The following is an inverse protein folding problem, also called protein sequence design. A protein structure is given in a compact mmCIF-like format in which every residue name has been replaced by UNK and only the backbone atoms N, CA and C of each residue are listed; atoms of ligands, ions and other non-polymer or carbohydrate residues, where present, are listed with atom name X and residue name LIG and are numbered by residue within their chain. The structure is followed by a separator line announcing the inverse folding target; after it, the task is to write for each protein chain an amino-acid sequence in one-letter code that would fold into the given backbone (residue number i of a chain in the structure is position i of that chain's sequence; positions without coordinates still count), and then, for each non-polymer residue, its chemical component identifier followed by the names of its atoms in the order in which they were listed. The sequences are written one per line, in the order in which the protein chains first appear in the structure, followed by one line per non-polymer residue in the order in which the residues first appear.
data_IF_555372002994
#
_entry.id   IF_555372002994
#
_cell.length_a   1.000
_cell.length_b   1.000
_cell.length_c   1.000
_cell.angle_alpha   90.00
_cell.angle_beta   90.00
_cell.angle_gamma   90.00
#
_symmetry.space_group_name_H-M   'P 1'
#
loop_
_entity.id
_entity.type
_entity.pdbx_description
1 polymer ?
#
# COMPACT_ATOMS: atom_id res chain seq x y z
N UNK A 1 -13.99 -15.36 25.25
CA UNK A 1 -12.54 -13.94 25.29
C UNK A 1 -12.30 -13.63 26.44
N UNK A 2 -11.09 -14.07 27.17
CA UNK A 2 -10.80 -13.61 28.70
C UNK A 2 -10.18 -11.79 28.16
N UNK A 3 -9.56 -11.29 27.08
CA UNK A 3 -8.63 -10.90 26.74
C UNK A 3 -8.47 -9.97 25.37
N UNK A 4 -8.44 -8.96 24.88
CA UNK A 4 -8.38 -8.52 23.45
C UNK A 4 -7.97 -7.72 23.47
N UNK A 5 -7.05 -7.00 22.79
CA UNK A 5 -6.37 -5.80 22.35
C UNK A 5 -6.60 -5.78 20.76
N UNK A 6 -6.56 -4.49 20.24
CA UNK A 6 -6.37 -4.24 18.89
C UNK A 6 -4.63 -3.53 18.88
N UNK A 7 -3.25 -4.21 18.05
CA UNK A 7 -2.52 -4.08 17.93
C UNK A 7 -1.63 -3.03 16.57
N UNK A 8 -1.07 -2.41 16.32
CA UNK A 8 -0.42 -1.47 15.23
C UNK A 8 0.67 -2.25 14.94
N UNK A 9 1.19 -2.50 14.20
CA UNK A 9 2.57 -3.04 13.73
C UNK A 9 3.44 -2.57 12.48
N UNK A 10 4.28 -2.32 12.30
CA UNK A 10 5.25 -1.81 11.02
C UNK A 10 5.97 -3.01 10.77
N UNK A 11 5.72 -3.62 9.16
CA UNK A 11 6.56 -4.21 9.05
C UNK A 11 7.76 -3.83 8.29
N UNK A 12 8.50 -3.54 8.36
CA UNK A 12 10.00 -3.47 7.80
C UNK A 12 10.16 -4.15 6.31
N UNK A 13 10.39 -3.96 5.00
CA UNK A 13 10.38 -4.45 4.30
C UNK A 13 12.18 -4.85 3.36
N UNK A 14 13.30 -3.93 4.12
CA UNK A 14 14.34 -4.05 4.36
C UNK A 14 14.81 -5.49 5.02
N UNK A 15 13.73 -5.73 5.78
CA UNK A 15 13.71 -7.22 6.81
C UNK A 15 14.19 -8.77 5.37
N UNK A 16 14.82 -9.51 5.52
CA UNK A 16 14.45 -10.96 4.91
C UNK A 16 13.18 -11.64 4.48
N UNK A 17 13.10 -11.63 6.18
CA UNK A 17 11.79 -12.66 6.36
C UNK A 17 10.72 -11.87 5.81
N UNK A 18 10.40 -10.56 5.61
CA UNK A 18 9.16 -9.67 4.98
C UNK A 18 9.14 -9.83 2.72
N UNK A 19 10.66 -10.01 2.56
CA UNK A 19 10.75 -10.17 1.37
C UNK A 19 9.45 -10.63 0.54
N UNK A 20 8.89 -11.82 0.99
CA UNK A 20 7.63 -12.38 0.52
C UNK A 20 6.99 -11.27 -0.07
N UNK A 21 6.54 -10.04 1.00
CA UNK A 21 5.48 -9.02 0.67
C UNK A 21 5.91 -8.23 -0.51
N UNK A 22 7.47 -7.96 -0.67
CA UNK A 22 7.91 -7.24 -1.49
C UNK A 22 8.60 -7.52 -2.95
N UNK A 23 8.68 -8.40 -3.38
CA UNK A 23 9.32 -8.94 -4.44
C UNK A 23 8.52 -9.84 -4.89
N UNK A 24 8.60 -10.05 -6.17
CA UNK A 24 9.51 -9.45 -6.98
C UNK A 24 9.12 -8.06 -7.52
N UNK A 25 10.15 -7.20 -7.66
CA UNK A 25 9.41 -5.49 -7.86
C UNK A 25 9.88 -5.20 -9.44
N UNK A 26 11.76 -5.84 -9.80
CA UNK A 26 11.52 -5.65 -11.25
C UNK A 26 10.73 -6.42 -12.34
N UNK A 27 10.19 -6.03 -12.67
CA UNK A 27 9.08 -6.74 -14.21
C UNK A 27 9.15 -7.81 -15.24
N UNK A 28 10.60 -7.59 -15.73
CA UNK A 28 10.80 -7.83 -16.85
C UNK A 28 12.37 -9.39 -16.32
N UNK A 29 12.40 -9.38 -15.04
CA UNK A 29 13.69 -10.92 -15.25
C UNK A 29 12.65 -12.19 -13.99
N UNK A 30 11.74 -12.17 -13.94
CA UNK A 30 11.15 -12.71 -12.55
C UNK A 30 9.66 -13.05 -12.53
N UNK A 31 9.07 -12.06 -12.95
CA UNK A 31 6.99 -11.65 -13.20
C UNK A 31 7.37 -13.21 -13.98
N UNK A 32 7.08 -13.90 -13.16
CA UNK A 32 5.34 -15.15 -13.45
C UNK A 32 4.14 -13.96 -13.54
N UNK A 33 3.36 -14.27 -15.05
CA UNK A 33 2.52 -13.54 -14.45
C UNK A 33 1.44 -13.95 -13.25
N UNK A 34 2.03 -15.01 -12.54
CA UNK A 34 1.28 -15.23 -11.40
C UNK A 34 1.95 -14.54 -9.86
N UNK A 35 3.27 -14.00 -10.00
CA UNK A 35 3.80 -13.49 -8.89
C UNK A 35 3.91 -11.85 -8.91
N UNK A 36 3.11 -11.34 -8.32
CA UNK A 36 3.26 -9.81 -8.28
C UNK A 36 3.56 -9.44 -6.84
N UNK A 37 3.99 -8.09 -6.42
CA UNK A 37 4.47 -7.47 -5.08
C UNK A 37 2.95 -7.31 -4.60
N UNK A 38 3.11 -7.21 -2.88
CA UNK A 38 2.02 -7.21 -2.42
C UNK A 38 1.10 -6.05 -3.26
N UNK A 39 1.56 -4.65 -2.76
CA UNK A 39 1.03 -3.42 -3.45
C UNK A 39 0.72 -3.38 -4.66
N UNK A 40 1.08 -3.72 -5.98
CA UNK A 40 0.47 -4.13 -6.73
C UNK A 40 -0.76 -4.89 -6.86
N UNK A 41 -0.73 -5.68 -6.10
CA UNK A 41 -1.84 -6.62 -6.47
C UNK A 41 -2.72 -5.97 -5.42
N UNK A 42 -2.81 -5.45 -4.16
CA UNK A 42 -3.90 -4.40 -3.73
C UNK A 42 -4.70 -2.91 -4.65
N UNK A 43 -3.01 -2.52 -5.24
CA UNK A 43 -3.55 -1.31 -6.04
C UNK A 43 -4.54 -1.60 -7.39
N UNK A 44 -3.66 -2.91 -8.25
CA UNK A 44 -4.98 -3.26 -9.37
C UNK A 44 -6.47 -3.92 -8.84
N UNK A 45 -6.70 -4.43 -7.56
CA UNK A 45 -7.65 -4.76 -7.03
C UNK A 45 -8.41 -3.53 -6.65
N UNK A 46 -8.23 -2.66 -6.08
CA UNK A 46 -8.89 -1.53 -6.17
C UNK A 46 -9.43 -0.58 -7.43
N UNK A 47 -8.11 -0.67 -8.08
CA UNK A 47 -8.69 -0.16 -9.65
C UNK A 47 -9.58 -1.09 -10.53
N UNK A 48 -9.49 -2.57 -10.47
CA UNK A 48 -10.54 -3.19 -11.01
C UNK A 48 -11.83 -3.39 -9.90
N UNK A 49 -12.00 -2.35 -9.16
CA UNK A 49 -13.75 -2.89 -8.00
C UNK A 49 -13.22 -3.89 -7.17
N UNK A 50 -12.41 -5.16 -7.06
CA UNK A 50 -12.47 -5.97 -6.39
C UNK A 50 -12.28 -5.33 -5.34
N UNK A 51 -11.50 -4.80 -4.91
CA UNK A 51 -11.24 -3.99 -2.82
C UNK A 51 -11.87 -2.64 -2.86
N UNK A 52 -13.37 -3.02 -2.55
CA UNK A 52 -14.08 -1.47 -2.59
C UNK A 52 -13.96 -1.44 -0.96
N UNK A 53 -13.66 -1.69 0.35
CA UNK A 53 -13.43 -1.54 1.52
C UNK A 53 -12.18 -0.82 1.77
N UNK A 54 -11.70 0.25 1.45
CA UNK A 54 -10.50 1.17 1.24
C UNK A 54 -10.77 2.49 2.09
N UNK A 55 -9.90 2.73 3.49
CA UNK A 55 -10.31 3.75 4.43
C UNK A 55 -8.99 4.75 4.29
N UNK A 56 -9.14 5.93 5.11
CA UNK A 56 -8.06 7.17 5.07
C UNK A 56 -7.49 6.56 6.71
N UNK A 57 -8.10 5.74 7.36
CA UNK A 57 -7.22 5.67 8.64
C UNK A 57 -7.46 4.13 9.16
N UNK A 58 -6.91 3.63 9.96
CA UNK A 58 -6.43 2.23 11.10
C UNK A 58 -7.93 1.70 11.46
N UNK A 59 -8.52 2.52 11.89
CA UNK A 59 -9.94 2.89 12.53
C UNK A 59 -11.24 2.45 11.54
N UNK A 60 -10.92 2.58 10.24
CA UNK A 60 -11.71 1.98 9.48
C UNK A 60 -13.22 3.15 9.74
N UNK A 61 -13.05 4.40 9.63
CA UNK A 61 -14.23 5.37 9.60
C UNK A 61 -14.47 6.20 8.69
N UNK A 62 -13.46 6.62 7.61
CA UNK A 62 -14.14 7.63 6.05
C UNK A 62 -12.82 6.50 5.14
N UNK A 63 -14.35 6.07 4.42
CA UNK A 63 -13.95 5.67 3.24
C UNK A 63 -12.78 6.09 2.42
N UNK A 64 -11.83 6.07 1.72
CA UNK A 64 -11.36 6.35 0.29
C UNK A 64 -12.09 6.61 -1.37
N UNK A 65 -11.97 7.61 -2.02
CA UNK A 65 -12.75 7.03 -3.54
C UNK A 65 -11.40 6.95 -4.16
N UNK A 66 -12.14 6.18 -5.06
CA UNK A 66 -10.68 5.83 -6.36
C UNK A 66 -10.43 7.22 -6.54
N UNK A 67 -10.79 8.26 -6.57
CA UNK A 67 -10.07 9.50 -6.75
C UNK A 67 -9.14 10.15 -5.93
N UNK A 68 -9.28 9.75 -4.91
CA UNK A 68 -8.19 10.22 -3.70
C UNK A 68 -7.37 9.60 -3.59
N UNK A 69 -7.25 8.12 -3.69
CA UNK A 69 -6.33 7.21 -3.98
C UNK A 69 -5.39 7.47 -4.90
N UNK A 70 -5.87 7.48 -6.14
CA UNK A 70 -5.36 8.11 -7.53
C UNK A 70 -4.27 9.30 -7.26
N UNK A 71 -5.38 10.10 -6.84
CA UNK A 71 -4.18 11.88 -6.25
C UNK A 71 -3.07 11.36 -5.48
N UNK A 72 -3.26 10.38 -4.64
CA UNK A 72 -2.13 10.22 -3.75
C UNK A 72 -0.90 9.22 -4.43
N UNK A 73 -1.53 8.64 -5.24
CA UNK A 73 -0.73 7.50 -5.94
C UNK A 73 0.64 8.07 -7.63
N UNK A 74 0.34 8.97 -8.14
CA UNK A 74 0.79 9.52 -8.72
C UNK A 74 0.69 11.48 -9.16
N UNK A 75 1.51 12.30 -9.54
CA UNK A 75 1.90 13.23 -9.36
C UNK A 75 2.12 13.75 -10.90
N UNK A 76 1.05 14.70 -11.21
CA UNK A 76 1.15 15.25 -13.02
C UNK A 76 2.27 16.63 -12.66
N UNK A 77 3.34 16.60 -13.22
CA UNK A 77 4.21 18.26 -13.46
C UNK A 77 4.47 18.69 -14.52
N UNK A 78 4.11 19.78 -14.91
CA UNK A 78 4.58 20.49 -16.30
C UNK A 78 5.98 20.85 -16.18
N UNK A 79 6.39 20.49 -17.30
CA UNK A 79 8.21 21.10 -17.38
C UNK A 79 7.93 22.53 -17.47
N UNK A 80 9.35 23.10 -16.91
CA UNK A 80 9.32 24.38 -17.67
C UNK A 80 9.12 25.21 -18.91
N UNK A 81 9.25 23.95 -19.84
CA UNK A 81 9.37 24.95 -20.71
C UNK A 81 7.63 25.02 -21.40
N UNK A 82 6.60 23.47 -20.85
CA UNK A 82 5.38 23.51 -21.19
C UNK A 82 4.73 24.72 -19.89
N UNK A 83 5.69 25.06 -19.33
CA UNK A 83 4.86 26.33 -17.99
C UNK A 83 4.85 27.36 -19.36
N UNK A 84 6.13 27.86 -19.62
CA UNK A 84 6.16 29.08 -20.89
C UNK A 84 5.51 29.13 -21.85
N UNK A 85 4.84 27.91 -22.34
CA UNK A 85 4.23 27.50 -23.74
C UNK A 85 2.66 27.96 -23.49
N UNK A 86 2.23 27.97 -22.11
CA UNK A 86 0.77 27.57 -21.56
C UNK A 86 0.79 29.41 -21.30
N UNK A 87 1.92 29.85 -20.79
CA UNK A 87 2.19 31.84 -20.12
C UNK A 87 2.05 31.97 -21.85
N UNK A 88 2.41 31.95 -22.86
CA UNK A 88 1.71 32.25 -24.11
C UNK A 88 0.71 32.88 -24.51
N UNK A 89 -0.22 31.29 -24.03
CA UNK A 89 -1.80 31.31 -24.30
C UNK A 89 -2.52 30.78 -23.64
N UNK A 90 -2.46 31.65 -22.45
CA UNK A 90 -3.32 31.09 -21.03
C UNK A 90 -4.79 30.83 -21.31
N UNK A 91 -5.43 31.89 -22.19
CA UNK A 91 -6.55 31.89 -22.67
C UNK A 91 -6.97 30.76 -23.16
N UNK A 92 -6.37 30.60 -24.04
CA UNK A 92 -6.74 29.18 -25.09
C UNK A 92 -6.54 27.77 -23.99
N UNK A 93 -5.36 27.98 -23.14
CA UNK A 93 -5.45 26.51 -22.32
C UNK A 93 -6.52 26.34 -21.56
N UNK A 94 -6.71 28.10 -21.12
CA UNK A 94 -7.83 27.86 -19.79
C UNK A 94 -9.71 27.19 -20.88
N UNK A 95 -9.94 27.74 -21.74
CA UNK A 95 -10.46 27.31 -22.22
C UNK A 95 -10.51 25.71 -23.05
N UNK A 96 -10.06 25.14 -23.01
CA UNK A 96 -9.34 23.80 -23.32
C UNK A 96 -9.59 23.59 -24.82
N UNK A 97 -9.02 24.76 -25.63
CA UNK A 97 -8.48 24.72 -27.16
C UNK A 97 -7.46 23.66 -27.00
N UNK A 98 -6.66 24.51 -26.45
CA UNK A 98 -5.21 23.83 -26.48
C UNK A 98 -5.00 23.08 -25.49
N UNK A 99 -4.50 21.81 -25.79
CA UNK A 99 -3.97 20.88 -24.61
C UNK A 99 -1.92 20.98 -24.49
N UNK A 100 -1.54 20.75 -23.61
CA UNK A 100 0.12 20.41 -23.28
C UNK A 100 0.22 19.38 -24.32
N UNK A 101 1.67 19.51 -24.83
CA UNK A 101 2.14 18.20 -25.54
C UNK A 101 2.85 17.11 -24.22
N UNK A 102 1.99 15.86 -24.40
CA UNK A 102 2.64 14.68 -23.73
C UNK A 102 4.14 14.87 -23.27
N UNK A 103 5.09 15.54 -24.30
CA UNK A 103 6.28 15.79 -23.98
C UNK A 103 6.58 16.32 -22.91
N UNK A 104 6.00 16.82 -22.74
CA UNK A 104 6.18 18.38 -21.28
C UNK A 104 5.48 17.92 -20.38
N UNK A 105 4.80 16.62 -20.09
CA UNK A 105 3.87 16.56 -18.93
C UNK A 105 4.99 15.15 -18.63
N UNK A 106 5.67 15.34 -16.74
CA UNK A 106 6.01 14.35 -16.29
C UNK A 106 5.12 13.89 -15.34
N UNK A 107 4.64 12.79 -15.43
CA UNK A 107 4.34 11.81 -14.61
C UNK A 107 5.19 11.18 -13.94
N UNK A 108 4.84 11.14 -12.44
CA UNK A 108 5.59 10.67 -11.14
C UNK A 108 4.45 9.75 -10.62
N UNK A 109 4.84 8.41 -10.95
CA UNK A 109 3.65 7.22 -10.06
C UNK A 109 4.73 6.53 -9.29
N UNK A 110 4.10 5.85 -8.08
CA UNK A 110 4.78 5.30 -7.16
C UNK A 110 4.74 3.51 -7.52
N UNK A 111 5.54 3.54 -7.69
CA UNK A 111 5.89 2.14 -8.03
C UNK A 111 6.13 0.99 -6.47
N UNK A 112 5.71 -0.09 -6.74
CA UNK A 112 6.28 -1.04 -5.72
C UNK A 112 7.53 -1.32 -5.50
N UNK A 113 8.69 -1.14 -5.86
CA UNK A 113 9.73 -0.85 -5.19
C UNK A 113 9.94 0.69 -4.40
N UNK A 114 8.83 1.44 -4.66
CA UNK A 114 8.99 2.72 -3.84
C UNK A 114 8.28 2.40 -2.45
N UNK A 115 7.51 1.03 -2.40
CA UNK A 115 6.82 1.42 -0.43
C UNK A 115 8.15 0.46 0.08
N UNK A 116 7.99 1.25 1.18
CA UNK A 116 9.45 1.15 2.07
C UNK A 116 8.82 0.37 3.75
N UNK A 117 7.79 -0.02 3.93
CA UNK A 117 7.10 -1.03 4.74
C UNK A 117 5.74 -1.41 4.87
N UNK A 118 5.18 -1.78 5.24
CA UNK A 118 3.59 -2.10 5.94
C UNK A 118 3.15 -1.61 6.99
N UNK A 119 1.77 -0.91 7.29
CA UNK A 119 1.93 -0.72 8.93
C UNK A 119 0.52 -1.65 8.90
N UNK A 120 0.28 -2.47 9.41
CA UNK A 120 -0.94 -3.50 9.68
C UNK A 120 -1.58 -2.99 11.21
N UNK A 121 -2.59 -3.47 11.33
CA UNK A 121 -3.45 -3.27 12.39
C UNK A 121 -4.31 -4.39 12.73
N UNK A 122 -4.18 -5.34 13.64
CA UNK A 122 -4.97 -6.58 14.37
C UNK A 122 -5.61 -6.33 15.48
N UNK A 123 -6.28 -7.81 15.71
CA UNK A 123 -6.47 -7.97 16.87
C UNK A 123 -6.14 -9.47 17.88
N UNK A 124 -5.35 -9.07 18.77
CA UNK A 124 -5.27 -9.96 19.60
C UNK A 124 -6.14 -10.31 20.92
N UNK A 125 -6.42 -11.31 20.99
CA UNK A 125 -7.39 -12.11 21.64
C UNK A 125 -7.02 -13.82 22.76
N UNK A 126 -7.89 -13.91 23.92
CA UNK A 126 -6.82 -15.12 24.55
C UNK A 126 -8.29 -15.76 24.54
N UNK A 127 -8.57 -17.08 23.84
CA UNK A 127 -9.58 -17.45 23.77
C UNK A 127 -9.90 -19.07 24.89
N UNK A 128 -10.22 -17.97 25.79
CA UNK A 128 -10.77 -19.40 27.07
C UNK A 128 -10.92 -20.46 26.87
N UNK A 129 -11.78 -21.36 25.19
CA UNK A 129 -11.66 -22.73 25.51
C UNK A 129 -10.55 -23.48 25.05
N UNK A 130 -10.10 -22.87 23.92
CA UNK A 130 -8.44 -23.25 23.61
C UNK A 130 -7.75 -23.21 24.31
N UNK A 131 -7.45 -22.40 25.06
CA UNK A 131 -6.26 -21.98 25.98
C UNK A 131 -4.59 -21.11 25.70
N UNK A 132 -5.46 -20.57 24.32
CA UNK A 132 -4.26 -19.80 23.27
C UNK A 132 -4.58 -18.42 22.64
N UNK A 133 -3.58 -17.63 22.90
CA UNK A 133 -3.76 -16.74 22.30
C UNK A 133 -3.48 -16.51 20.68
N UNK A 134 -4.44 -15.40 20.18
CA UNK A 134 -5.25 -15.76 18.77
C UNK A 134 -4.65 -14.49 17.98
N UNK A 135 -4.32 -14.06 16.50
CA UNK A 135 -4.61 -13.01 16.46
C UNK A 135 -5.25 -13.24 15.07
N UNK A 136 -5.83 -11.76 15.16
CA UNK A 136 -6.82 -11.34 13.12
C UNK A 136 -6.93 -10.19 12.63
N UNK A 137 -5.91 -10.78 11.66
CA UNK A 137 -5.62 -9.16 10.87
C UNK A 137 -7.13 -8.20 10.62
N UNK A 138 -6.85 -7.22 10.85
CA UNK A 138 -8.20 -6.14 10.30
C UNK A 138 -7.90 -5.07 9.22
N UNK A 139 -6.47 -4.80 8.99
CA UNK A 139 -5.98 -3.77 7.67
C UNK A 139 -4.79 -4.26 7.65
N UNK A 140 -4.16 -3.31 6.45
CA UNK A 140 -2.99 -3.35 6.27
C UNK A 140 -3.29 -2.02 5.06
N UNK A 141 -1.69 -1.29 5.03
CA UNK A 141 -1.55 0.28 4.61
C UNK A 141 -0.14 -0.20 4.25
N UNK A 142 0.00 0.35 2.89
CA UNK A 142 1.30 0.66 2.30
C UNK A 142 1.96 2.00 2.57
N UNK A 143 3.36 1.81 3.53
CA UNK A 143 3.89 3.21 3.45
C UNK A 143 5.05 3.43 2.54
N UNK A 144 5.01 4.74 2.07
CA UNK A 144 5.49 5.01 0.68
C UNK A 144 6.11 6.64 0.72
N UNK A 145 7.22 7.03 0.02
CA UNK A 145 7.46 8.48 0.47
C UNK A 145 6.17 8.98 -0.72
N UNK A 146 5.66 10.38 -0.08
CA UNK A 146 4.93 11.38 -0.69
C UNK A 146 5.72 11.37 -1.90
N UNK A 147 4.27 11.53 -3.44
CA UNK A 147 4.86 11.61 -4.04
C UNK A 147 5.28 13.30 -4.51
N UNK A 148 4.78 14.04 -3.84
CA UNK A 148 4.99 15.72 -4.19
C UNK A 148 6.37 15.83 -3.51
N UNK A 149 7.45 15.13 -2.67
CA UNK A 149 8.55 15.07 -2.57
C UNK A 149 9.59 14.44 -3.27
N UNK A 150 9.10 13.59 -3.89
CA UNK A 150 9.63 12.48 -4.99
C UNK A 150 10.33 13.15 -5.53
N UNK A 151 11.43 13.36 -6.14
CA UNK A 151 12.62 13.86 -7.09
C UNK A 151 13.02 15.35 -6.56
N UNK A 152 12.97 15.45 -5.49
CA UNK A 152 13.60 16.63 -4.72
C UNK A 152 15.04 16.14 -3.93
N UNK A 153 16.12 16.27 -4.74
CA UNK A 153 17.31 15.60 -3.89
C UNK A 153 17.42 16.54 -2.63
N UNK A 154 17.20 17.81 -2.07
CA UNK A 154 17.32 18.55 -1.37
C UNK A 154 15.95 18.75 0.04
N UNK A 155 14.97 18.19 -0.46
CA UNK A 155 14.06 17.61 0.58
C UNK A 155 13.81 16.43 1.22
N UNK A 156 13.95 16.72 2.66
CA UNK A 156 13.56 15.41 3.09
C UNK A 156 12.68 14.44 2.59
N UNK A 157 12.81 12.92 1.99
CA UNK A 157 11.50 12.25 2.16
C UNK A 157 10.59 11.97 3.33
N UNK A 158 9.57 12.34 3.00
CA UNK A 158 8.72 12.41 3.63
C UNK A 158 7.45 10.96 3.56
N UNK A 159 7.20 9.69 4.63
CA UNK A 159 6.89 8.68 4.72
C UNK A 159 5.24 9.04 4.48
N UNK A 160 4.13 8.44 3.80
CA UNK A 160 3.19 8.63 4.08
C UNK A 160 2.36 7.45 4.11
N UNK A 161 1.02 7.35 4.62
CA UNK A 161 0.02 6.22 4.50
C UNK A 161 -0.96 6.21 3.66
N UNK A 162 -0.33 5.67 2.72
CA UNK A 162 -1.36 5.34 1.07
C UNK A 162 -2.89 5.33 1.50
N UNK A 163 -3.21 4.36 1.83
CA UNK A 163 -4.67 4.21 2.14
C UNK A 163 -4.34 2.32 2.89
N UNK A 164 -5.78 2.15 3.57
CA UNK A 164 -5.58 1.58 4.37
C UNK A 164 -6.75 0.62 4.47
N UNK A 165 -6.62 -1.13 3.70
CA UNK A 165 -7.50 -1.85 2.74
C UNK A 165 -7.83 -2.99 4.44
N UNK A 166 -9.60 -2.82 4.57
CA UNK A 166 -10.18 -3.73 5.51
C UNK A 166 -9.84 -4.99 5.06
N UNK A 167 -9.14 -5.69 5.68
CA UNK A 167 -8.42 -7.15 5.83
C UNK A 167 -9.46 -8.04 4.96
N UNK A 168 -10.63 -8.17 6.00
CA UNK A 168 -11.58 -9.41 5.68
C UNK A 168 -12.40 -9.26 4.53
N UNK A 169 -12.43 -8.11 4.20
CA UNK A 169 -12.94 -8.14 2.55
C UNK A 169 -12.60 -8.49 1.64
N UNK A 170 -11.06 -8.44 1.60
CA UNK A 170 -9.63 -8.18 0.82
C UNK A 170 -9.62 -9.40 0.75
N UNK A 171 -9.84 -10.71 1.49
CA UNK A 171 -9.13 -11.91 1.42
C UNK A 171 -9.43 -12.64 0.05
N UNK A 172 -10.47 -12.57 -0.17
CA UNK A 172 -10.38 -13.56 -1.63
C UNK A 172 -9.26 -13.15 -2.60
N UNK A 173 -9.20 -11.93 -2.95
CA UNK A 173 -8.50 -11.27 -3.65
C UNK A 173 -6.98 -11.68 -3.34
N UNK A 174 -6.25 -11.36 -1.99
CA UNK A 174 -5.05 -12.03 -2.03
C UNK A 174 -4.97 -13.48 -1.31
N UNK A 175 -6.24 -14.19 -1.42
CA UNK A 175 -5.89 -15.63 -1.66
C UNK A 175 -5.74 -16.21 -3.21
N UNK A 176 -6.07 -15.49 -4.02
CA UNK A 176 -6.17 -15.68 -5.75
C UNK A 176 -4.65 -15.39 -5.96
N UNK A 177 -3.82 -14.43 -4.96
CA UNK A 177 -2.43 -13.64 -5.12
C UNK A 177 -1.75 -14.78 -4.64
N UNK A 178 -0.52 -15.41 -5.59
CA UNK A 178 0.51 -16.00 -4.87
C UNK A 178 1.72 -15.16 -4.96
N UNK A 179 2.56 -15.29 -3.57
CA UNK A 179 3.46 -14.42 -2.91
C UNK A 179 4.58 -14.90 -3.28
N UNK A 180 5.70 -14.55 -3.21
CA UNK A 180 7.39 -14.62 -3.90
C UNK A 180 7.82 -15.70 -2.61
N UNK A 181 8.16 -16.85 -2.99
CA UNK A 181 8.40 -17.88 -1.59
C UNK A 181 10.46 -18.18 -2.19
N UNK A 182 11.54 -17.42 -1.23
CA UNK A 182 13.34 -17.24 -1.15
C UNK A 182 13.03 -18.25 -0.99
N UNK A 183 12.67 -19.55 0.24
CA UNK A 183 13.03 -21.15 0.26
C UNK A 183 12.92 -22.03 -0.73
N UNK A 184 11.45 -21.72 -1.39
CA UNK A 184 11.27 -23.02 -1.97
C UNK A 184 10.59 -22.75 -3.07
N UNK A 185 11.17 -22.42 -4.71
CA UNK A 185 10.34 -21.52 -5.71
C UNK A 185 9.24 -22.45 -6.13
N UNK A 186 9.24 -24.08 -6.01
CA UNK A 186 8.26 -25.13 -6.19
C UNK A 186 6.61 -24.71 -5.41
N UNK A 187 7.19 -24.60 -4.18
CA UNK A 187 6.03 -24.07 -3.45
C UNK A 187 5.83 -23.00 -3.32
N UNK A 188 4.24 -22.26 -3.67
CA UNK A 188 3.92 -20.70 -4.22
C UNK A 188 2.89 -21.25 -2.57
N UNK A 189 2.95 -19.96 -2.12
CA UNK A 189 1.96 -19.63 -1.17
C UNK A 189 1.24 -18.18 -1.17
N UNK A 190 -0.29 -18.17 -0.60
CA UNK A 190 -1.14 -17.10 -1.14
C UNK A 190 -0.77 -15.91 0.01
N UNK A 191 -0.79 -14.60 -0.30
CA UNK A 191 -0.94 -13.47 0.47
C UNK A 191 -1.86 -13.06 1.98
N UNK A 192 -2.87 -14.55 1.56
CA UNK A 192 -4.11 -14.44 2.64
C UNK A 192 -3.46 -15.50 3.61
N UNK A 193 -2.88 -16.83 3.14
CA UNK A 193 -1.94 -17.71 3.97
C UNK A 193 -0.94 -16.66 4.79
N UNK A 194 -0.42 -15.90 4.23
CA UNK A 194 1.09 -15.10 5.26
C UNK A 194 0.65 -14.50 6.08
N UNK A 195 -0.57 -13.49 5.76
CA UNK A 195 -0.56 -12.92 6.27
C UNK A 195 -1.70 -13.34 7.43
N UNK A 196 -2.31 -13.95 7.52
CA UNK A 196 -3.46 -14.80 8.57
C UNK A 196 -2.43 -15.47 9.28
N UNK A 197 -0.99 -16.64 8.91
CA UNK A 197 -0.10 -17.28 9.30
C UNK A 197 0.77 -16.18 10.16
N UNK A 198 0.60 -15.54 9.71
CA UNK A 198 2.01 -14.40 10.75
C UNK A 198 3.26 -14.46 10.40
N UNK A 199 3.19 -15.22 8.78
CA UNK A 199 4.60 -14.92 8.73
C UNK A 199 5.68 -14.19 7.65
N UNK A 200 5.51 -13.59 8.81
CA UNK A 200 5.70 -11.77 8.65
C UNK A 200 7.02 -11.43 9.79
N UNK A 201 7.59 -10.37 9.74
CA UNK A 201 8.18 -10.13 11.35
C UNK A 201 7.79 -8.38 10.93
N UNK A 202 7.03 -7.75 12.38
CA UNK A 202 6.74 -6.53 12.55
C UNK A 202 7.14 -6.13 14.28
N UNK A 203 7.11 -4.99 14.10
CA UNK A 203 7.11 -3.90 15.57
C UNK A 203 5.71 -3.48 15.91
N UNK A 204 5.42 -3.39 17.24
CA UNK A 204 4.39 -3.05 17.36
C UNK A 204 4.35 -1.79 17.94
N UNK A 205 4.13 -0.33 17.24
CA UNK A 205 4.13 0.49 17.32
C UNK A 205 3.02 1.40 18.06
N UNK A 206 1.84 1.00 18.40
CA UNK A 206 1.08 1.33 19.25
C UNK A 206 -0.14 0.05 19.44
N UNK A 207 -0.44 0.39 20.61
CA UNK A 207 -1.59 -0.40 21.49
C UNK A 207 -2.56 0.37 22.08
N UNK A 208 -4.03 -0.80 21.61
CA UNK A 208 -5.56 0.03 22.33
C UNK A 208 -5.52 -0.10 23.99
N UNK A 209 -5.44 1.12 24.24
CA UNK A 209 -5.90 1.43 26.01
C UNK A 209 -6.42 2.15 26.25
N UNK A 210 -6.87 1.75 27.54
CA UNK A 210 -8.06 2.56 28.24
C UNK A 210 -7.65 3.89 28.28
N UNK A 211 -6.40 4.25 28.32
CA UNK A 211 -6.08 5.98 28.59
C UNK A 211 -5.76 6.55 27.50
N UNK A 212 -6.52 6.07 26.10
CA UNK A 212 -5.75 6.13 24.81
C UNK A 212 -5.38 5.11 24.19
N UNK A 213 -4.87 5.19 22.92
CA UNK A 213 -4.26 4.65 22.15
C UNK A 213 -2.44 5.07 22.31
N UNK A 214 -1.77 3.88 22.73
CA UNK A 214 0.04 4.47 22.74
C UNK A 214 0.40 3.50 22.43
#
# INVERSE_FOLDING_TARGET
ILMGKRMWEVIDLDERVNFPLYFPVDGDVMSSPDRRPLYNVLVSAIKEGKITEVYDSSYFTTKKTLKDIEASLFKIDTSDVGREQMNEDIDAYRKGTKKISEEYIRKTEIQAYDVDAYKVVGYWYFDKRQGELKYRMLGICPVVPDVYTMGDDSAQKEYIELFWVYFPSSRDVLHAAKAFNNRNSAMSFTFDHLLNARRFSGVVYLEENVYGDR
#
